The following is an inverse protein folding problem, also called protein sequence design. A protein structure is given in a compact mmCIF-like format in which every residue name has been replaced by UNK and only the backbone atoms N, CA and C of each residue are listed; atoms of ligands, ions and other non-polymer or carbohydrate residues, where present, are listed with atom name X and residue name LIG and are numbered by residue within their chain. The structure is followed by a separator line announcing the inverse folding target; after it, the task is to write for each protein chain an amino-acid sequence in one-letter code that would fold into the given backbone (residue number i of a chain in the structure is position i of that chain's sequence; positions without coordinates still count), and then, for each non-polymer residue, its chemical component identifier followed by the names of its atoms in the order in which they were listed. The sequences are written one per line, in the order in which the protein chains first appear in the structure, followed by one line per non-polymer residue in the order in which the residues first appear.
data_IF_924574546936
#
_entry.id   IF_924574546936
#
_cell.length_a   1.000
_cell.length_b   1.000
_cell.length_c   1.000
_cell.angle_alpha   90.00
_cell.angle_beta   90.00
_cell.angle_gamma   90.00
#
_symmetry.space_group_name_H-M   'P 1'
#
loop_
_entity.id
_entity.type
_entity.pdbx_description
1 polymer ?
#
# COMPACT_ATOMS: atom_id res chain seq x y z
N UNK A 1 -81.83 -8.04 64.58
CA UNK A 1 -81.62 -7.89 63.60
C UNK A 1 -80.93 -7.10 62.86
N UNK A 2 -79.79 -7.19 61.97
CA UNK A 2 -78.83 -6.29 61.67
C UNK A 2 -78.91 -6.55 60.51
N UNK A 3 -79.16 -5.47 59.56
CA UNK A 3 -78.83 -5.16 58.18
C UNK A 3 -77.24 -4.93 57.42
N UNK A 4 -76.55 -5.47 56.52
CA UNK A 4 -75.28 -5.41 55.60
C UNK A 4 -75.70 -4.75 54.72
N UNK A 5 -74.64 -3.81 54.80
CA UNK A 5 -73.93 -3.04 53.60
C UNK A 5 -72.70 -3.41 53.31
N UNK A 6 -72.58 -3.17 51.72
CA UNK A 6 -71.28 -3.79 51.46
C UNK A 6 -70.77 -2.63 50.12
N UNK A 7 -69.53 -1.71 50.61
CA UNK A 7 -68.92 -0.98 49.44
C UNK A 7 -67.75 -1.39 49.11
N UNK A 8 -67.64 -1.26 47.68
CA UNK A 8 -66.36 -2.07 47.30
C UNK A 8 -64.90 -0.67 47.29
N UNK A 9 -64.44 -1.33 47.78
CA UNK A 9 -62.73 -0.27 47.14
C UNK A 9 -62.30 -0.79 46.47
N UNK A 10 -62.11 0.12 46.13
CA UNK A 10 -60.71 0.10 44.77
C UNK A 10 -59.64 0.15 45.13
N UNK A 11 -58.36 -0.30 44.26
CA UNK A 11 -57.00 -0.23 44.64
C UNK A 11 -56.43 0.14 43.49
N UNK A 12 -55.77 1.40 43.61
CA UNK A 12 -54.79 2.02 42.84
C UNK A 12 -53.21 1.63 43.09
N UNK A 13 -52.45 0.80 41.80
CA UNK A 13 -51.29 0.41 41.93
C UNK A 13 -50.31 1.15 41.35
N UNK A 14 -49.64 1.94 42.09
CA UNK A 14 -48.63 2.88 41.83
C UNK A 14 -47.08 2.18 40.97
N UNK A 15 -47.20 2.16 40.09
CA UNK A 15 -45.52 1.64 38.95
C UNK A 15 -44.61 2.73 39.06
N UNK A 16 -43.09 2.56 39.95
CA UNK A 16 -42.10 3.60 40.27
C UNK A 16 -40.95 3.32 39.05
N UNK A 17 -40.76 3.80 37.78
CA UNK A 17 -40.27 3.66 36.76
C UNK A 17 -39.24 4.42 37.30
N UNK A 18 -37.85 3.95 37.29
CA UNK A 18 -36.15 4.27 37.71
C UNK A 18 -35.99 4.69 36.25
N UNK A 19 -35.52 5.64 35.88
CA UNK A 19 -34.52 6.12 34.51
C UNK A 19 -32.87 5.80 34.81
N UNK A 20 -32.68 4.48 34.21
CA UNK A 20 -30.95 4.68 33.83
C UNK A 20 -30.48 5.37 32.92
N UNK A 21 -29.83 5.98 33.91
CA UNK A 21 -29.38 7.00 32.94
C UNK A 21 -28.02 6.71 31.81
N UNK A 22 -28.32 6.28 30.54
CA UNK A 22 -27.19 5.66 29.68
C UNK A 22 -26.30 6.85 29.72
N UNK A 23 -24.80 6.43 30.08
CA UNK A 23 -23.42 6.83 29.85
C UNK A 23 -23.17 7.03 28.49
N UNK A 24 -23.33 7.81 27.35
CA UNK A 24 -23.11 7.75 25.98
C UNK A 24 -21.27 7.61 25.92
N UNK A 25 -20.65 6.90 26.27
CA UNK A 25 -19.08 7.54 25.82
C UNK A 25 -19.30 8.33 25.05
N UNK A 26 -18.73 10.03 25.23
CA UNK A 26 -18.37 10.31 24.23
C UNK A 26 -17.43 9.77 22.49
N UNK A 27 -17.50 9.22 21.87
CA UNK A 27 -16.62 8.89 21.10
C UNK A 27 -16.10 10.61 20.52
N UNK A 28 -14.70 10.59 20.74
CA UNK A 28 -14.29 12.34 20.18
C UNK A 28 -14.13 12.21 18.73
N UNK A 29 -14.34 13.75 18.49
CA UNK A 29 -14.53 14.37 17.26
C UNK A 29 -14.01 13.18 15.99
N UNK A 30 -14.53 13.06 15.49
CA UNK A 30 -13.71 12.41 13.94
C UNK A 30 -12.39 13.24 14.00
N UNK A 31 -11.27 12.53 14.01
CA UNK A 31 -10.18 13.13 13.40
C UNK A 31 -9.46 12.91 12.23
N UNK A 32 -9.76 14.35 11.33
CA UNK A 32 -9.64 13.96 9.66
C UNK A 32 -8.60 13.37 9.82
N UNK A 33 -7.25 12.98 10.69
CA UNK A 33 -6.00 12.39 10.59
C UNK A 33 -6.34 10.84 10.11
N UNK A 34 -7.57 10.55 10.81
CA UNK A 34 -7.84 9.19 10.39
C UNK A 34 -8.09 8.58 9.40
N UNK A 35 -8.86 9.61 8.18
CA UNK A 35 -9.67 9.20 7.40
C UNK A 35 -8.36 9.29 5.94
N UNK A 36 -7.68 10.10 6.21
CA UNK A 36 -6.48 9.97 5.44
C UNK A 36 -5.32 8.77 5.90
N UNK A 37 -5.17 8.10 7.14
CA UNK A 37 -4.59 7.23 7.88
C UNK A 37 -4.94 5.65 7.13
N UNK A 38 -6.45 5.58 7.16
CA UNK A 38 -7.22 4.90 6.35
C UNK A 38 -7.35 4.80 5.08
N UNK A 39 -6.82 5.38 4.05
CA UNK A 39 -6.49 5.61 2.44
C UNK A 39 -5.41 5.28 2.26
N UNK A 40 -4.43 5.35 3.59
CA UNK A 40 -2.71 4.92 2.87
C UNK A 40 -2.97 3.37 3.17
N UNK A 41 -3.73 2.79 4.46
CA UNK A 41 -3.66 1.41 4.80
C UNK A 41 -4.42 0.68 4.71
N UNK A 42 -5.68 1.05 4.93
CA UNK A 42 -7.21 0.18 4.84
C UNK A 42 -7.71 0.01 3.58
N UNK A 43 -8.59 1.33 2.43
CA UNK A 43 -8.90 1.14 1.65
C UNK A 43 -8.88 2.62 0.89
N UNK A 44 -9.08 2.47 -0.38
CA UNK A 44 -9.05 3.94 -1.47
C UNK A 44 -9.98 3.07 -2.73
N UNK A 45 -10.47 3.93 -2.84
CA UNK A 45 -11.44 3.13 -3.80
C UNK A 45 -11.16 2.64 -5.60
N UNK A 46 -10.59 3.14 -5.59
CA UNK A 46 -9.72 3.15 -7.05
C UNK A 46 -8.47 1.98 -6.92
N UNK A 47 -7.95 1.51 -6.21
CA UNK A 47 -7.07 0.77 -6.11
C UNK A 47 -7.98 -0.75 -5.56
N UNK A 48 -7.09 -2.13 -6.47
CA UNK A 48 -7.82 -3.45 -6.06
C UNK A 48 -8.28 -3.65 -5.28
N UNK A 49 -9.30 -5.08 -4.88
CA UNK A 49 -10.04 -4.99 -4.03
C UNK A 49 -10.08 -4.08 -2.65
N UNK A 50 -10.25 -2.55 -3.43
CA UNK A 50 -10.42 -1.56 -2.15
C UNK A 50 -9.62 -1.53 -1.11
N UNK A 51 -8.24 -2.17 -1.85
CA UNK A 51 -7.26 -1.89 -0.42
C UNK A 51 -6.91 -0.44 -0.04
N UNK A 52 -6.19 -0.37 0.73
CA UNK A 52 -5.28 0.99 0.93
C UNK A 52 -4.33 1.26 0.06
N UNK A 53 -3.60 2.34 -0.40
CA UNK A 53 -2.69 2.50 -1.05
C UNK A 53 -1.02 2.12 -0.95
N UNK A 54 -1.02 1.91 0.39
CA UNK A 54 0.55 0.99 0.95
C UNK A 54 0.30 -0.46 0.82
N UNK A 55 -0.67 -0.97 0.92
CA UNK A 55 -0.87 -2.23 0.89
C UNK A 55 -0.89 -2.87 -0.47
N UNK A 56 -1.62 -1.89 -1.70
CA UNK A 56 -1.69 -2.36 -3.15
C UNK A 56 -0.27 -2.41 -3.77
N UNK A 57 0.45 -1.03 -3.17
CA UNK A 57 2.09 -1.01 -3.25
C UNK A 57 3.28 -2.02 -3.21
N UNK A 58 2.94 -2.49 -1.75
CA UNK A 58 3.79 -3.62 -1.52
C UNK A 58 3.16 -5.23 -2.54
N UNK A 59 2.13 -5.09 -2.47
CA UNK A 59 1.41 -6.60 -3.69
C UNK A 59 2.14 -5.94 -4.57
N UNK A 60 2.00 -4.74 -5.46
CA UNK A 60 2.60 -4.99 -6.73
C UNK A 60 4.11 -4.87 -6.59
N UNK A 61 4.82 -4.65 -5.96
CA UNK A 61 6.69 -5.03 -5.31
C UNK A 61 6.61 -6.34 -5.37
N UNK A 62 6.05 -7.29 -4.68
CA UNK A 62 6.28 -8.49 -4.49
C UNK A 62 6.17 -8.96 -5.79
N UNK A 63 5.17 -9.04 -6.76
CA UNK A 63 5.00 -9.13 -7.91
C UNK A 63 6.40 -8.81 -8.84
N UNK A 64 6.64 -7.89 -8.51
CA UNK A 64 7.77 -7.11 -9.64
C UNK A 64 9.25 -7.86 -8.98
N UNK A 65 9.11 -8.50 -7.72
CA UNK A 65 10.50 -9.37 -7.35
C UNK A 65 10.28 -10.52 -7.69
N UNK A 66 9.53 -11.22 -7.51
CA UNK A 66 8.93 -12.55 -8.31
C UNK A 66 9.17 -12.71 -9.86
N UNK A 67 8.96 -11.53 -10.96
CA UNK A 67 9.09 -11.68 -12.03
C UNK A 67 10.54 -11.59 -12.11
N UNK A 68 11.32 -10.76 -11.68
CA UNK A 68 12.59 -10.11 -11.67
C UNK A 68 13.47 -11.48 -11.76
N UNK A 69 13.36 -12.34 -10.50
CA UNK A 69 13.66 -13.63 -10.48
C UNK A 69 13.56 -14.92 -11.29
N UNK A 70 12.84 -14.43 -11.76
CA UNK A 70 12.35 -15.54 -13.17
C UNK A 70 13.11 -15.54 -14.34
N UNK A 71 13.42 -13.75 -14.58
CA UNK A 71 14.45 -13.56 -15.29
C UNK A 71 15.55 -13.87 -15.45
N UNK A 72 16.37 -13.34 -14.37
CA UNK A 72 17.56 -14.24 -13.44
C UNK A 72 17.58 -15.64 -14.39
N UNK A 73 16.78 -16.27 -13.63
CA UNK A 73 16.68 -17.54 -13.62
C UNK A 73 16.70 -18.30 -14.97
N UNK A 74 15.65 -17.73 -16.23
CA UNK A 74 15.93 -18.17 -17.00
C UNK A 74 16.87 -18.02 -18.52
N UNK A 75 17.55 -16.45 -17.86
CA UNK A 75 18.46 -16.30 -18.47
C UNK A 75 18.45 -16.21 -20.00
N UNK A 76 17.78 -15.73 -20.67
CA UNK A 76 17.39 -15.76 -22.43
C UNK A 76 16.89 -14.76 -22.41
N UNK A 77 16.99 -13.95 -23.65
CA UNK A 77 16.53 -12.66 -24.43
C UNK A 77 15.40 -12.60 -24.40
N UNK A 78 14.30 -13.62 -24.86
CA UNK A 78 12.61 -13.61 -25.05
C UNK A 78 12.47 -13.82 -23.15
N UNK A 79 13.01 -13.95 -22.14
CA UNK A 79 12.68 -14.28 -20.65
C UNK A 79 12.38 -12.72 -20.32
N UNK A 80 14.06 -12.41 -20.67
CA UNK A 80 14.24 -10.60 -20.54
C UNK A 80 13.11 -9.90 -20.84
N UNK A 81 12.39 -9.93 -22.10
CA UNK A 81 11.54 -9.31 -22.48
C UNK A 81 10.03 -9.50 -21.89
N UNK A 82 9.81 -10.82 -21.44
CA UNK A 82 8.86 -11.17 -21.06
C UNK A 82 8.70 -10.64 -19.54
N UNK A 83 9.34 -11.25 -18.57
CA UNK A 83 9.40 -11.03 -17.54
C UNK A 83 9.74 -9.49 -16.69
N UNK A 84 10.66 -9.04 -18.07
CA UNK A 84 10.84 -7.50 -17.92
C UNK A 84 10.15 -6.28 -17.95
N UNK A 85 8.81 -7.22 -19.18
CA UNK A 85 7.43 -6.28 -19.51
C UNK A 85 6.49 -6.52 -18.16
N UNK A 86 6.79 -7.66 -17.42
CA UNK A 86 5.59 -8.04 -16.39
C UNK A 86 6.37 -6.77 -15.08
N UNK A 87 7.25 -7.04 -14.56
CA UNK A 87 7.96 -5.51 -13.75
C UNK A 87 7.58 -4.45 -14.04
N UNK A 88 7.88 -4.08 -15.53
CA UNK A 88 7.65 -2.98 -16.05
C UNK A 88 5.71 -2.74 -15.58
N UNK A 89 5.00 -3.51 -16.13
CA UNK A 89 3.68 -3.14 -15.71
C UNK A 89 3.24 -3.52 -13.82
N UNK A 90 4.10 -4.23 -12.88
CA UNK A 90 3.94 -4.07 -12.08
C UNK A 90 4.78 -2.28 -11.01
N UNK A 91 5.06 -2.14 -11.91
CA UNK A 91 5.79 -0.78 -11.18
C UNK A 91 5.05 0.62 -11.71
N UNK A 92 4.57 0.44 -13.15
CA UNK A 92 3.67 1.47 -13.43
C UNK A 92 2.54 1.56 -14.84
N UNK A 93 1.81 0.46 -14.61
CA UNK A 93 0.83 -0.05 -15.70
C UNK A 93 0.04 1.39 -16.00
N UNK A 94 -0.28 1.13 -17.33
CA UNK A 94 -1.24 1.65 -17.96
C UNK A 94 -1.10 2.36 -19.27
N UNK A 95 -1.20 2.84 -20.15
CA UNK A 95 -1.72 3.25 -21.61
C UNK A 95 -0.51 2.80 -22.53
N UNK A 96 0.80 3.53 -21.96
CA UNK A 96 2.43 4.13 -22.13
C UNK A 96 2.71 2.38 -22.49
N UNK A 97 2.80 2.20 -21.05
CA UNK A 97 3.25 1.12 -20.96
C UNK A 97 2.55 -0.33 -21.55
N UNK A 98 1.47 -0.41 -21.51
CA UNK A 98 0.57 -1.43 -22.67
C UNK A 98 1.21 -1.71 -23.68
N UNK A 99 1.29 -0.43 -24.52
CA UNK A 99 1.50 -0.08 -26.33
C UNK A 99 2.96 -0.44 -26.33
N UNK A 100 4.07 -0.20 -25.19
CA UNK A 100 5.09 -0.82 -24.81
C UNK A 100 4.83 -2.28 -25.44
N UNK A 101 4.52 -3.01 -23.98
CA UNK A 101 4.70 -4.91 -24.00
C UNK A 101 3.88 -5.09 -25.34
N UNK A 102 2.57 -4.52 -26.06
CA UNK A 102 2.11 -5.03 -26.90
C UNK A 102 3.52 -4.57 -27.84
N UNK A 103 4.49 -4.05 -28.43
CA UNK A 103 5.34 -3.80 -29.48
C UNK A 103 6.18 -5.25 -28.93
N UNK A 104 6.76 -4.99 -27.69
CA UNK A 104 8.19 -5.78 -27.15
C UNK A 104 7.25 -7.65 -27.18
N UNK A 105 5.69 -7.96 -26.84
CA UNK A 105 5.33 -9.65 -27.10
C UNK A 105 5.11 -9.69 -28.29
N UNK A 106 5.24 -8.87 -29.34
CA UNK A 106 4.68 -9.07 -30.65
C UNK A 106 6.30 -10.04 -31.48
N UNK A 107 7.21 -9.98 -30.78
CA UNK A 107 8.72 -9.59 -31.13
C UNK A 107 8.71 -11.51 -30.40
N UNK A 108 7.91 -11.97 -29.39
CA UNK A 108 8.36 -13.23 -28.63
C UNK A 108 7.71 -14.37 -29.80
N UNK A 109 8.29 -15.50 -29.73
CA UNK A 109 8.02 -16.59 -29.99
C UNK A 109 6.39 -16.87 -30.32
N UNK A 110 5.72 -17.58 -31.35
CA UNK A 110 4.56 -18.32 -30.86
C UNK A 110 4.68 -19.15 -29.72
N UNK A 111 5.20 -19.87 -29.09
CA UNK A 111 5.25 -20.92 -27.57
C UNK A 111 4.25 -19.97 -26.81
N UNK A 112 4.84 -18.58 -26.40
CA UNK A 112 4.22 -17.77 -25.74
C UNK A 112 2.66 -17.83 -25.96
N UNK A 113 1.60 -18.62 -25.64
CA UNK A 113 0.48 -18.80 -26.47
C UNK A 113 -0.37 -18.00 -25.33
N UNK A 114 -0.09 -17.45 -23.95
CA UNK A 114 -1.10 -16.57 -23.47
C UNK A 114 -0.21 -15.92 -22.33
N UNK A 115 -0.01 -14.39 -22.74
CA UNK A 115 0.40 -13.64 -21.63
C UNK A 115 -0.59 -12.66 -20.76
N UNK A 116 -0.52 -13.65 -19.96
CA UNK A 116 -1.25 -12.73 -18.81
C UNK A 116 -0.22 -11.97 -17.71
N UNK A 117 -0.71 -10.68 -17.85
CA UNK A 117 0.21 -9.69 -17.13
C UNK A 117 0.00 -9.78 -15.68
N UNK A 118 0.58 -9.70 -14.80
CA UNK A 118 0.78 -10.03 -13.31
C UNK A 118 0.88 -8.95 -12.65
N UNK A 119 0.11 -8.92 -11.34
CA UNK A 119 0.26 -7.59 -10.69
C UNK A 119 -1.23 -7.11 -10.62
N UNK A 120 -1.13 -6.08 -9.81
CA UNK A 120 -2.82 -5.36 -8.81
C UNK A 120 -3.36 -4.70 -10.06
N UNK A 121 -2.71 -4.04 -11.44
CA UNK A 121 -2.96 -3.51 -12.26
C UNK A 121 -3.03 -2.01 -11.70
N UNK A 122 -2.46 -1.59 -10.58
CA UNK A 122 -1.91 -0.22 -10.19
C UNK A 122 -1.07 0.55 -10.17
N UNK A 123 -0.30 -0.32 -9.55
CA UNK A 123 1.30 0.07 -9.53
C UNK A 123 2.10 0.71 -8.54
N UNK A 124 3.46 -0.10 -8.54
CA UNK A 124 3.83 0.75 -7.22
C UNK A 124 3.91 2.43 -7.19
N UNK A 125 4.42 2.68 -8.59
CA UNK A 125 4.32 4.45 -8.85
C UNK A 125 3.24 5.35 -8.28
N UNK A 126 1.84 4.73 -8.99
CA UNK A 126 0.85 5.26 -8.33
C UNK A 126 0.78 4.96 -6.74
N UNK A 127 0.38 3.63 -6.21
CA UNK A 127 0.08 3.72 -5.08
C UNK A 127 1.39 4.37 -4.01
N UNK A 128 2.38 4.28 -4.23
CA UNK A 128 3.37 5.38 -3.58
C UNK A 128 3.02 6.62 -3.49
N UNK A 129 2.74 7.54 -4.31
CA UNK A 129 2.44 9.03 -4.61
C UNK A 129 0.82 9.10 -3.91
N UNK A 130 -0.01 7.87 -3.85
CA UNK A 130 -1.48 8.40 -3.20
C UNK A 130 -1.07 8.05 -1.68
N UNK A 131 -0.28 7.14 -1.45
CA UNK A 131 -0.09 6.96 -0.12
C UNK A 131 1.14 7.89 0.52
N UNK A 132 1.84 8.16 -0.20
CA UNK A 132 2.73 9.92 0.20
C UNK A 132 1.89 10.83 0.85
N UNK A 133 1.12 10.95 -0.53
CA UNK A 133 0.01 12.62 -0.48
C UNK A 133 -0.92 12.19 0.89
N UNK A 134 -1.48 11.08 1.01
CA UNK A 134 -2.17 11.17 2.06
C UNK A 134 -1.61 10.86 3.66
N UNK A 135 -0.55 10.93 3.60
CA UNK A 135 0.48 10.57 5.19
C UNK A 135 0.21 11.89 5.32
N UNK A 136 1.10 13.06 4.05
CA UNK A 136 1.32 14.37 4.53
C UNK A 136 0.01 14.84 4.87
N UNK A 137 -1.11 15.09 3.97
CA UNK A 137 -2.74 15.38 4.32
C UNK A 137 -2.68 14.98 6.06
N UNK A 138 -2.39 13.61 6.26
CA UNK A 138 -2.52 13.12 7.90
C UNK A 138 -2.08 13.81 8.90
N UNK A 139 -0.89 13.87 8.60
CA UNK A 139 0.43 14.97 9.63
C UNK A 139 -0.46 16.06 9.71
N UNK A 140 -0.87 17.21 8.39
CA UNK A 140 -1.59 18.71 8.59
C UNK A 140 -2.64 18.98 8.67
N UNK A 141 -3.09 17.40 9.38
CA UNK A 141 -4.43 17.86 9.40
C UNK A 141 -5.00 18.44 10.84
N UNK A 142 -6.26 19.24 11.11
CA UNK A 142 -6.43 20.16 12.24
C UNK A 142 -6.69 18.60 13.26
N UNK A 143 -5.78 18.74 14.44
CA UNK A 143 -5.72 17.70 15.39
C UNK A 143 -5.16 16.62 14.84
N UNK A 144 -4.27 16.77 14.52
CA UNK A 144 -3.37 15.53 14.18
C UNK A 144 -2.54 15.24 15.65
N UNK A 145 -2.31 14.28 16.27
CA UNK A 145 -1.55 13.87 17.38
C UNK A 145 0.62 14.33 16.70
N UNK A 146 0.62 13.84 18.26
CA UNK A 146 2.01 13.84 17.79
C UNK A 146 2.75 12.88 17.54
N UNK A 147 1.75 11.74 17.72
CA UNK A 147 2.00 10.53 17.25
C UNK A 147 1.85 10.19 15.57
N UNK A 148 1.00 10.65 15.26
CA UNK A 148 0.68 10.83 13.46
C UNK A 148 1.57 11.85 13.01
N UNK A 149 2.34 13.23 13.40
CA UNK A 149 3.08 13.77 13.21
C UNK A 149 4.68 12.81 13.09
N UNK A 150 5.00 12.22 13.98
CA UNK A 150 6.34 11.49 14.04
C UNK A 150 6.28 10.46 12.89
N UNK A 151 5.35 9.46 13.22
CA UNK A 151 5.29 8.38 12.04
C UNK A 151 4.71 8.53 10.69
N UNK A 152 4.26 10.12 10.35
CA UNK A 152 3.95 10.53 9.29
C UNK A 152 5.36 11.07 8.35
N UNK A 153 6.06 11.58 9.49
CA UNK A 153 7.75 12.08 9.02
C UNK A 153 8.25 10.62 8.10
N UNK A 154 8.46 9.83 9.56
CA UNK A 154 9.53 8.54 8.82
C UNK A 154 8.74 8.06 7.58
N UNK A 155 7.07 7.71 7.59
CA UNK A 155 6.88 6.81 6.62
C UNK A 155 6.97 7.75 5.19
N UNK A 156 6.59 9.15 5.41
CA UNK A 156 7.08 10.29 4.15
C UNK A 156 8.35 9.98 3.21
N UNK A 157 9.46 10.29 4.37
CA UNK A 157 10.59 9.84 4.05
C UNK A 157 11.21 8.29 3.37
N UNK A 158 10.54 7.78 3.65
CA UNK A 158 10.57 6.10 3.02
C UNK A 158 9.68 6.32 1.88
N UNK A 159 8.81 6.56 1.78
CA UNK A 159 7.82 6.79 0.68
C UNK A 159 8.55 7.69 -0.30
N UNK A 160 9.19 8.31 -0.31
CA UNK A 160 9.94 8.86 -1.42
C UNK A 160 11.10 8.98 -1.89
N UNK A 161 12.09 8.03 -1.21
CA UNK A 161 12.80 7.33 -1.19
C UNK A 161 12.18 5.56 -2.41
N UNK A 162 11.04 5.29 -2.47
CA UNK A 162 10.68 4.28 -2.77
C UNK A 162 10.29 5.16 -3.97
N UNK A 163 9.94 6.68 -4.39
CA UNK A 163 9.43 7.21 -4.98
C UNK A 163 10.63 7.42 -6.55
N UNK A 164 11.52 7.22 -5.96
CA UNK A 164 12.91 7.61 -6.60
C UNK A 164 13.27 6.48 -7.36
N UNK A 165 13.33 5.52 -6.18
CA UNK A 165 13.88 4.03 -6.66
C UNK A 165 13.10 3.73 -7.91
N UNK A 166 11.66 3.70 -7.53
CA UNK A 166 10.70 2.99 -8.53
C UNK A 166 10.94 3.85 -10.27
N UNK A 167 11.42 5.28 -10.58
CA UNK A 167 11.01 5.71 -11.20
C UNK A 167 12.74 5.60 -12.17
N UNK A 168 13.75 4.94 -11.29
CA UNK A 168 14.67 4.43 -11.90
C UNK A 168 14.79 2.81 -12.51
N UNK A 169 13.87 2.07 -11.40
CA UNK A 169 13.42 0.63 -12.00
C UNK A 169 12.92 0.34 -13.13
N UNK A 170 11.76 1.79 -13.29
CA UNK A 170 11.04 1.96 -14.40
C UNK A 170 12.40 1.97 -15.77
N UNK A 171 12.84 3.01 -15.91
CA UNK A 171 14.25 2.89 -16.53
C UNK A 171 14.73 2.27 -16.72
N UNK A 172 15.10 1.24 -15.68
CA UNK A 172 16.17 -0.32 -16.07
C UNK A 172 15.31 -0.94 -16.76
N UNK A 173 13.80 -1.58 -16.34
CA UNK A 173 12.95 -2.21 -16.94
C UNK A 173 13.03 -1.92 -18.41
N UNK A 174 12.43 -0.68 -18.80
CA UNK A 174 12.51 -0.02 -20.19
C UNK A 174 13.48 -0.58 -20.61
N UNK A 175 14.31 -0.79 -20.45
CA UNK A 175 15.89 -1.10 -20.89
C UNK A 175 15.70 -2.57 -21.03
N UNK A 176 15.74 -3.72 -20.14
CA UNK A 176 15.76 -4.44 -20.01
C UNK A 176 15.01 -5.14 -21.09
N UNK A 177 13.54 -4.71 -20.94
CA UNK A 177 12.54 -4.68 -22.43
C UNK A 177 12.93 -4.99 -23.88
N UNK A 178 14.50 -4.11 -23.82
CA UNK A 178 15.04 -3.21 -25.65
C UNK A 178 16.24 -4.37 -25.80
N UNK A 179 16.72 -5.15 -24.75
CA UNK A 179 18.13 -5.55 -24.90
C UNK A 179 18.16 -6.26 -26.03
N UNK A 180 19.05 -6.64 -26.20
CA UNK A 180 19.57 -7.40 -27.81
C UNK A 180 20.33 -8.21 -27.66
N UNK A 181 20.83 -8.87 -26.68
CA UNK A 181 22.17 -9.51 -25.93
C UNK A 181 21.90 -10.20 -24.79
N UNK A 182 21.90 -11.52 -24.49
CA UNK A 182 21.80 -11.61 -23.04
C UNK A 182 22.90 -10.90 -22.08
N UNK A 183 24.07 -10.70 -22.53
CA UNK A 183 25.02 -10.58 -21.67
C UNK A 183 24.74 -8.68 -21.50
N UNK A 184 24.13 -7.70 -22.04
CA UNK A 184 23.23 -6.49 -21.57
C UNK A 184 22.24 -6.90 -20.84
N UNK A 185 21.66 -7.68 -21.14
CA UNK A 185 20.27 -8.08 -20.58
C UNK A 185 20.31 -8.55 -18.98
N UNK A 186 21.38 -9.59 -18.80
CA UNK A 186 21.50 -9.81 -17.36
C UNK A 186 21.96 -8.49 -16.77
N UNK A 187 22.69 -7.72 -17.10
CA UNK A 187 23.81 -6.83 -16.37
C UNK A 187 22.53 -5.76 -15.98
N UNK A 188 20.89 -5.81 -16.46
CA UNK A 188 20.37 -4.95 -16.46
C UNK A 188 19.15 -6.17 -15.55
N UNK A 189 19.21 -7.27 -15.94
CA UNK A 189 18.19 -8.08 -14.49
C UNK A 189 18.83 -7.46 -13.30
N UNK A 190 20.38 -8.04 -13.20
CA UNK A 190 21.18 -7.26 -11.64
C UNK A 190 20.72 -6.32 -10.87
N UNK A 191 21.07 -4.97 -12.07
CA UNK A 191 20.32 -3.81 -11.66
C UNK A 191 19.73 -3.42 -11.43
N UNK A 192 18.28 -3.70 -11.87
CA UNK A 192 16.36 -3.87 -11.61
C UNK A 192 16.48 -5.03 -10.14
N UNK A 193 17.00 -6.29 -10.17
CA UNK A 193 16.56 -6.45 -8.82
C UNK A 193 17.23 -5.85 -7.70
N UNK A 194 18.46 -5.03 -7.74
CA UNK A 194 19.11 -4.42 -6.94
C UNK A 194 17.78 -3.60 -6.06
N UNK A 195 17.27 -2.94 -7.34
CA UNK A 195 16.27 -1.42 -7.13
C UNK A 195 15.18 -1.97 -7.09
N UNK A 196 14.49 -3.38 -7.11
CA UNK A 196 13.62 -3.76 -6.24
C UNK A 196 13.41 -4.53 -4.81
N UNK A 197 14.70 -5.08 -4.46
CA UNK A 197 14.78 -5.02 -3.45
C UNK A 197 15.32 -3.63 -2.22
N UNK A 198 15.56 -2.72 -2.80
CA UNK A 198 15.35 -1.46 -2.37
C UNK A 198 14.45 -1.00 -2.32
N UNK A 199 13.35 -0.84 -3.23
CA UNK A 199 12.03 -0.53 -2.83
C UNK A 199 11.03 -1.45 -2.36
N UNK A 200 11.43 -2.25 -2.32
CA UNK A 200 10.67 -3.43 -1.15
C UNK A 200 11.30 -3.40 0.49
N UNK A 201 12.29 -3.24 0.52
CA UNK A 201 13.26 -3.58 1.84
C UNK A 201 13.65 -2.31 2.18
N UNK A 202 14.11 -1.63 1.43
CA UNK A 202 14.80 -0.36 2.03
C UNK A 202 16.82 -0.94 1.47
N UNK A 203 17.80 -0.29 2.14
CA UNK A 203 19.05 -0.31 1.96
C UNK A 203 19.66 0.14 2.65
N UNK A 204 20.87 -0.50 3.79
CA UNK A 204 21.21 0.37 4.98
C UNK A 204 22.16 1.27 3.66
N UNK A 205 22.04 2.77 4.22
CA UNK A 205 23.02 3.86 3.54
C UNK A 205 24.25 4.15 3.92
N UNK A 206 24.14 4.18 5.21
CA UNK A 206 24.67 4.59 5.86
C UNK A 206 26.13 3.63 6.57
N UNK A 207 25.67 2.42 6.91
CA UNK A 207 26.57 1.57 7.18
C UNK A 207 26.66 1.35 8.54
N UNK A 208 25.74 1.25 8.82
CA UNK A 208 25.22 1.28 10.37
C UNK A 208 24.70 -0.53 10.97
N UNK A 209 24.44 -1.45 9.56
CA UNK A 209 24.14 -2.67 10.18
C UNK A 209 22.22 -2.37 10.16
N UNK A 210 21.73 -1.14 10.16
CA UNK A 210 20.38 -0.91 9.92
C UNK A 210 19.88 -0.43 8.87
N UNK A 211 18.61 -0.46 8.87
CA UNK A 211 17.43 0.02 7.53
C UNK A 211 16.67 0.89 8.00
N UNK A 212 17.22 1.92 8.50
CA UNK A 212 16.38 3.15 8.86
C UNK A 212 15.22 3.84 7.47
N UNK A 213 14.44 4.64 8.15
CA UNK A 213 13.54 5.18 7.16
C UNK A 213 14.18 6.63 6.35
N UNK A 214 15.19 7.17 7.23
CA UNK A 214 16.01 8.13 6.90
C UNK A 214 16.35 8.02 5.04
N UNK A 215 16.74 9.58 4.48
CA UNK A 215 17.20 9.99 3.20
C UNK A 215 17.97 8.33 3.10
N UNK A 216 17.47 7.94 1.80
CA UNK A 216 18.38 6.49 1.02
C UNK A 216 18.30 5.23 1.46
N UNK A 217 17.55 5.30 2.79
CA UNK A 217 17.06 4.02 3.56
C UNK A 217 16.16 3.46 3.44
N UNK A 218 15.33 4.10 3.82
CA UNK A 218 13.60 3.29 4.19
C UNK A 218 12.70 2.98 2.91
N UNK A 219 12.47 1.28 2.77
CA UNK A 219 11.88 1.16 1.86
C UNK A 219 10.03 0.72 2.23
N UNK A 220 9.51 0.45 0.92
CA UNK A 220 8.04 0.07 1.40
C UNK A 220 7.69 -0.63 2.86
N UNK A 221 8.57 -1.57 3.34
CA UNK A 221 8.48 -2.01 4.88
C UNK A 221 8.61 -0.82 5.81
N UNK A 222 9.24 0.03 5.79
CA UNK A 222 9.81 0.94 6.93
C UNK A 222 8.08 2.02 6.63
N UNK A 223 8.05 2.62 5.46
CA UNK A 223 6.68 2.74 5.48
C UNK A 223 5.57 2.24 6.12
N UNK A 224 5.64 0.93 5.75
CA UNK A 224 4.10 0.05 6.31
C UNK A 224 4.44 -0.04 7.51
N UNK A 225 5.88 -0.11 8.58
CA UNK A 225 6.18 -0.18 9.93
C UNK A 225 5.52 1.45 10.48
N UNK A 226 5.90 1.84 10.66
CA UNK A 226 5.58 3.51 10.82
C UNK A 226 4.17 3.62 10.90
N UNK A 227 3.57 3.47 9.84
CA UNK A 227 1.99 3.27 9.39
C UNK A 227 1.25 2.60 10.39
N UNK A 228 1.76 1.30 10.63
CA UNK A 228 1.00 0.45 11.31
C UNK A 228 1.31 0.87 13.02
N UNK A 229 2.80 1.50 13.52
CA UNK A 229 2.92 2.35 14.45
C UNK A 229 1.95 3.73 14.99
N UNK A 230 1.80 4.34 13.99
CA UNK A 230 0.85 5.25 13.71
C UNK A 230 -0.70 5.09 13.80
N UNK A 231 -0.78 3.41 13.44
CA UNK A 231 -2.59 3.47 13.76
C UNK A 231 -2.25 3.33 15.35
N UNK A 232 -1.92 1.90 15.41
CA UNK A 232 -1.75 1.61 17.22
C UNK A 232 -1.75 2.92 17.97
N UNK A 233 -0.94 4.03 17.88
CA UNK A 233 -1.10 5.09 18.54
C UNK A 233 -2.07 5.66 18.71
N UNK A 234 -3.03 6.10 17.54
CA UNK A 234 -4.57 6.27 17.64
C UNK A 234 -5.75 5.54 17.80
N UNK A 235 -5.12 4.25 17.92
CA UNK A 235 -6.47 3.60 18.66
C UNK A 235 -7.23 3.00 17.12
N UNK A 236 -6.47 2.67 15.51
CA UNK A 236 -6.69 2.30 14.33
C UNK A 236 -6.89 0.58 14.37
#
# INVERSE_FOLDING_TARGET
MVKKYYTQLSVAVLFAMSAGASIVSAQGSPNPAHAHIGHVMTSWKDTPDAKGFLPTAIADAQVAMEQIERADLEGRINDFVLYGGYVLNALDPGAETDALLKTAYARLPTNYVKIEVPGTGYGIKRGVAGALQHVQLASRSEGASENVKTHAAHATASLENVAKWTGEAIATARKLIAAKDVGGGQILVDELTAQIGQIAIGTDANGDGQTGWQTGEGGLRQANTHMRLMMKGEGL
#
